data_IF_870123992769
#
_entry.id   IF_870123992769
#
_cell.length_a   1.000
_cell.length_b   1.000
_cell.length_c   1.000
_cell.angle_alpha   90.00
_cell.angle_beta   90.00
_cell.angle_gamma   90.00
#
_symmetry.space_group_name_H-M   'P 1'
#
loop_
_entity.id
_entity.type
_entity.pdbx_description
1 polymer ?
#
# COMPACT_ATOMS: atom_id res chain seq x y z
N UNK A 1 3.79 6.41 17.21
CA UNK A 1 3.41 6.08 15.90
C UNK A 1 2.05 4.90 16.38
N UNK A 2 2.37 4.08 16.73
CA UNK A 2 1.75 2.47 16.74
C UNK A 2 0.20 3.04 17.54
N UNK A 3 0.30 4.12 18.83
CA UNK A 3 -0.90 4.80 19.75
C UNK A 3 -1.64 5.80 18.51
N UNK A 4 -1.08 6.57 17.96
CA UNK A 4 -1.91 7.09 16.60
C UNK A 4 -2.77 6.33 15.81
N UNK A 5 -2.16 5.05 15.19
CA UNK A 5 -2.69 4.48 14.02
C UNK A 5 -3.94 3.38 15.34
N UNK A 6 -3.46 2.97 16.33
CA UNK A 6 -4.44 2.62 16.99
C UNK A 6 -6.07 4.07 17.46
N UNK A 7 -5.55 4.90 17.80
CA UNK A 7 -6.50 5.99 18.10
C UNK A 7 -7.10 6.14 16.58
N UNK A 8 -6.58 6.23 15.20
CA UNK A 8 -7.49 6.67 14.01
C UNK A 8 -7.99 5.16 13.64
N UNK A 9 -7.98 4.33 14.37
CA UNK A 9 -8.66 2.99 14.21
C UNK A 9 -9.75 3.52 15.37
N UNK A 10 -9.61 3.61 16.20
CA UNK A 10 -10.56 3.82 17.13
C UNK A 10 -11.78 5.11 16.51
N UNK A 11 -11.06 5.76 15.66
CA UNK A 11 -12.35 6.92 14.96
C UNK A 11 -13.01 5.94 14.15
N UNK A 12 -13.20 4.94 13.56
CA UNK A 12 -13.85 4.27 12.39
C UNK A 12 -13.90 4.62 11.39
N UNK A 13 -12.95 5.56 10.79
CA UNK A 13 -12.70 5.32 9.50
C UNK A 13 -12.00 5.07 8.22
N UNK A 14 -11.25 3.77 9.15
CA UNK A 14 -9.80 3.46 8.41
C UNK A 14 -8.36 4.22 7.95
N UNK A 15 -7.80 3.43 7.95
CA UNK A 15 -5.89 3.73 7.58
C UNK A 15 -5.64 3.43 6.34
N UNK A 16 -4.86 4.12 6.00
CA UNK A 16 -3.94 4.61 5.23
C UNK A 16 -2.48 4.37 5.18
N UNK A 17 -1.42 3.68 5.31
CA UNK A 17 -0.13 3.79 5.93
C UNK A 17 0.36 3.65 4.53
N UNK A 18 1.06 5.13 4.08
CA UNK A 18 1.54 5.34 2.97
C UNK A 18 3.18 5.21 3.11
N UNK A 19 3.56 3.97 3.14
CA UNK A 19 4.80 3.57 2.98
C UNK A 19 6.03 4.24 1.84
N UNK A 20 7.40 4.52 2.32
CA UNK A 20 8.24 4.41 1.22
C UNK A 20 8.89 2.79 1.18
N UNK A 21 9.43 2.45 0.25
CA UNK A 21 9.84 1.45 -0.35
C UNK A 21 10.33 0.12 1.04
N UNK A 22 11.14 0.89 2.05
CA UNK A 22 11.87 0.81 3.34
C UNK A 22 11.67 0.25 4.46
N UNK A 23 10.29 0.97 4.84
CA UNK A 23 10.02 1.05 5.99
C UNK A 23 8.78 -0.37 6.66
N UNK A 24 7.41 -0.04 5.78
CA UNK A 24 6.09 -0.93 6.15
C UNK A 24 6.01 -2.03 4.81
N UNK A 25 6.85 -1.87 3.75
CA UNK A 25 6.89 -2.29 2.35
C UNK A 25 7.89 -4.26 2.38
N UNK A 26 8.68 -3.85 3.60
CA UNK A 26 9.77 -5.20 4.06
C UNK A 26 8.88 -6.07 4.90
N UNK A 27 9.12 -7.25 4.66
CA UNK A 27 8.58 -8.63 5.54
C UNK A 27 8.40 -8.00 7.45
N UNK A 28 9.93 -7.29 7.43
CA UNK A 28 9.85 -6.89 8.85
C UNK A 28 8.68 -5.91 9.47
N UNK A 29 8.33 -4.84 8.55
CA UNK A 29 7.42 -3.84 8.68
C UNK A 29 5.77 -4.78 8.86
N UNK A 30 5.47 -5.33 8.10
CA UNK A 30 4.48 -6.33 7.72
C UNK A 30 4.39 -7.26 9.07
N UNK A 31 5.63 -8.26 9.43
CA UNK A 31 5.54 -8.96 10.69
C UNK A 31 4.94 -8.48 12.09
N UNK A 32 5.98 -6.63 12.22
CA UNK A 32 5.77 -5.97 13.51
C UNK A 32 4.38 -5.01 13.44
N UNK A 33 3.47 -5.12 12.25
CA UNK A 33 2.26 -4.92 12.22
C UNK A 33 1.37 -5.68 12.67
N UNK A 34 1.78 -7.25 12.22
CA UNK A 34 0.58 -8.55 12.19
C UNK A 34 1.11 -8.39 14.12
N UNK A 35 2.33 -8.87 14.92
CA UNK A 35 2.70 -8.69 15.87
C UNK A 35 2.23 -7.60 16.64
N UNK A 36 1.46 -6.59 16.62
CA UNK A 36 0.72 -5.27 17.11
C UNK A 36 -0.58 -6.08 17.02
N UNK A 37 -0.95 -6.91 16.25
CA UNK A 37 -2.29 -6.69 16.04
C UNK A 37 -2.68 -6.30 14.92
N UNK A 38 -2.08 -5.72 13.81
CA UNK A 38 -2.97 -4.36 12.84
C UNK A 38 -2.91 -5.56 11.88
N UNK A 39 -3.91 -6.01 11.46
CA UNK A 39 -4.71 -6.63 10.08
C UNK A 39 -4.60 -5.78 9.33
N UNK A 40 -3.48 -6.19 8.02
CA UNK A 40 -2.85 -5.15 7.18
C UNK A 40 -3.71 -5.23 5.57
N UNK A 41 -4.11 -4.52 5.06
CA UNK A 41 -4.54 -5.14 3.45
C UNK A 41 -3.17 -4.35 2.57
N UNK A 42 -2.61 -5.14 1.60
CA UNK A 42 -1.36 -4.48 1.28
C UNK A 42 -2.28 -4.15 -0.14
N UNK A 43 -1.81 -2.80 -0.79
CA UNK A 43 -1.55 -2.74 -2.40
C UNK A 43 -0.74 -3.04 -2.96
N UNK A 44 -0.61 -4.47 -4.03
CA UNK A 44 0.68 -4.49 -5.01
C UNK A 44 0.43 -4.46 -6.35
N UNK A 45 1.31 -4.24 -7.31
CA UNK A 45 1.38 -4.48 -8.95
C UNK A 45 1.32 -5.77 -9.28
N UNK A 46 0.66 -5.95 -9.80
CA UNK A 46 0.47 -7.54 -10.45
C UNK A 46 2.30 -8.07 -10.90
N UNK A 47 3.18 -7.70 -11.29
CA UNK A 47 4.00 -8.20 -10.99
C UNK A 47 5.44 -7.81 -9.87
N UNK A 48 4.74 -7.45 -8.71
CA UNK A 48 5.33 -7.61 -7.26
C UNK A 48 6.45 -8.17 -7.46
N UNK A 49 7.33 -8.11 -6.91
CA UNK A 49 8.51 -8.90 -6.33
C UNK A 49 9.91 -8.54 -7.20
N UNK A 50 10.86 -9.88 -7.33
CA UNK A 50 12.55 -9.68 -7.70
C UNK A 50 12.32 -9.06 -9.58
N UNK A 51 11.74 -10.11 -9.99
CA UNK A 51 11.55 -9.72 -11.57
C UNK A 51 10.37 -9.27 -12.00
N UNK A 52 10.37 -8.69 -12.88
CA UNK A 52 8.77 -8.34 -13.49
C UNK A 52 8.36 -8.38 -14.67
N UNK A 53 9.45 -10.02 -15.27
CA UNK A 53 9.06 -10.56 -16.46
C UNK A 53 7.98 -11.53 -16.10
N UNK A 54 7.58 -12.12 -17.11
CA UNK A 54 6.60 -13.40 -17.18
C UNK A 54 7.08 -14.44 -16.44
N UNK A 55 8.27 -14.80 -16.66
CA UNK A 55 8.83 -15.95 -15.86
C UNK A 55 9.07 -15.51 -14.13
N UNK A 56 9.62 -14.55 -14.37
CA UNK A 56 10.01 -13.77 -12.59
C UNK A 56 8.45 -13.81 -11.87
N UNK A 57 7.23 -13.77 -12.74
CA UNK A 57 6.14 -13.21 -11.86
C UNK A 57 5.62 -15.22 -11.52
N UNK A 58 6.30 -15.78 -12.31
CA UNK A 58 5.85 -17.45 -12.16
C UNK A 58 6.71 -17.94 -11.48
N UNK A 59 7.97 -17.67 -11.34
CA UNK A 59 8.51 -18.51 -10.72
C UNK A 59 9.54 -17.99 -9.40
N UNK A 60 9.76 -16.61 -9.83
CA UNK A 60 10.79 -15.94 -8.79
C UNK A 60 10.16 -15.24 -7.69
N UNK A 61 8.66 -14.49 -8.54
CA UNK A 61 8.38 -13.87 -7.16
C UNK A 61 7.36 -14.10 -5.85
N UNK A 62 7.03 -15.61 -6.46
CA UNK A 62 5.77 -16.46 -5.68
C UNK A 62 6.55 -16.68 -4.34
N UNK A 63 7.88 -17.03 -4.11
CA UNK A 63 8.48 -17.22 -2.62
C UNK A 63 7.77 -16.48 -1.72
N UNK A 64 8.58 -15.06 -2.09
CA UNK A 64 8.37 -13.76 -1.39
C UNK A 64 6.96 -13.13 -1.13
N UNK A 65 6.35 -13.23 -2.01
CA UNK A 65 4.89 -12.60 -2.07
C UNK A 65 4.08 -13.72 -0.89
N UNK A 66 4.33 -14.94 -1.16
CA UNK A 66 3.94 -16.28 0.17
C UNK A 66 4.58 -15.86 1.31
N UNK A 67 5.64 -15.17 1.73
CA UNK A 67 5.93 -15.58 2.79
C UNK A 67 5.60 -13.70 3.54
N UNK A 68 5.36 -12.98 2.99
CA UNK A 68 4.48 -11.69 2.92
C UNK A 68 2.92 -12.21 3.43
N UNK A 69 2.34 -12.79 2.51
CA UNK A 69 0.75 -12.76 3.15
C UNK A 69 0.57 -13.50 4.07
N UNK A 70 1.97 -13.91 4.70
CA UNK A 70 1.47 -14.35 6.51
C UNK A 70 1.32 -13.49 7.07
N UNK A 71 1.66 -12.31 7.05
CA UNK A 71 1.16 -11.15 8.17
C UNK A 71 0.48 -9.85 7.61
N UNK A 72 -0.49 -10.51 6.43
CA UNK A 72 -1.21 -9.85 5.68
C UNK A 72 -2.79 -10.54 5.90
N UNK A 73 -3.74 -9.35 6.24
CA UNK A 73 -5.12 -9.89 5.72
C UNK A 73 -5.54 -10.34 4.91
N UNK A 74 -5.23 -9.50 3.75
CA UNK A 74 -5.28 -9.72 2.01
C UNK A 74 -4.41 -8.77 1.36
N UNK A 75 -3.94 -9.08 0.48
CA UNK A 75 -3.48 -8.41 -0.76
C UNK A 75 -4.50 -8.04 -2.18
N UNK A 76 -4.27 -6.42 -2.26
CA UNK A 76 -5.57 -6.33 -3.46
C UNK A 76 -3.87 -5.64 -4.52
N UNK A 77 -4.09 -6.91 -5.62
CA UNK A 77 -3.16 -6.61 -6.67
C UNK A 77 -4.00 -5.61 -7.87
N UNK A 78 -3.40 -4.50 -8.03
CA UNK A 78 -3.42 -3.70 -8.84
C UNK A 78 -2.89 -4.47 -10.21
N UNK A 79 -4.11 -4.35 -11.36
CA UNK A 79 -3.63 -4.62 -12.96
C UNK A 79 -4.18 -3.51 -13.66
N UNK A 80 -3.95 -2.82 -14.35
CA UNK A 80 -3.67 -1.59 -15.30
C UNK A 80 -5.30 -1.93 -16.08
N UNK A 81 -5.92 -2.75 -16.16
CA UNK A 81 -7.04 -2.95 -16.93
C UNK A 81 -8.06 -2.84 -16.21
N UNK A 82 -7.77 -2.72 -14.85
CA UNK A 82 -9.12 -3.51 -13.66
C UNK A 82 -8.55 -2.27 -12.53
N UNK A 83 -8.40 -0.93 -12.53
CA UNK A 83 -8.03 0.03 -11.84
C UNK A 83 -9.34 0.28 -11.17
N UNK A 84 -10.59 0.16 -11.45
CA UNK A 84 -11.92 0.32 -11.09
C UNK A 84 -12.20 -0.30 -9.88
N UNK A 85 -11.87 -2.09 -10.02
CA UNK A 85 -12.18 -2.94 -9.07
C UNK A 85 -10.93 -2.71 -7.69
N UNK A 86 -10.08 -2.33 -8.05
CA UNK A 86 -8.65 -2.20 -6.85
C UNK A 86 -9.30 -0.76 -6.55
N UNK A 87 -9.89 0.35 -6.78
CA UNK A 87 -10.61 1.81 -6.08
C UNK A 87 -11.53 0.98 -5.47
N UNK A 88 -12.02 -0.15 -5.92
CA UNK A 88 -13.95 -0.21 -5.20
C UNK A 88 -13.60 -1.00 -4.00
N UNK A 89 -12.36 -1.94 -3.88
CA UNK A 89 -11.60 -3.03 -3.01
C UNK A 89 -11.07 -1.82 -1.89
N UNK A 90 -10.16 -1.28 -2.14
CA UNK A 90 -9.41 -0.25 -1.76
C UNK A 90 -10.85 0.68 -0.21
N UNK A 91 -11.46 0.93 -1.11
CA UNK A 91 -12.51 1.79 -0.33
C UNK A 91 -13.21 1.24 0.29
N UNK A 92 -13.96 -0.63 0.13
CA UNK A 92 -14.42 -1.15 0.99
C UNK A 92 -13.99 -1.91 2.16
N UNK A 93 -12.52 -1.46 1.94
CA UNK A 93 -11.46 -2.11 3.29
C UNK A 93 -11.70 -0.79 4.29
N UNK A 94 -11.30 0.07 3.38
CA UNK A 94 -11.46 1.23 4.32
C UNK A 94 -12.66 1.64 4.54
N UNK A 95 -13.78 1.54 4.59
CA UNK A 95 -15.18 1.81 5.04
C UNK A 95 -15.46 0.64 6.16
N UNK A 96 -14.52 -0.34 6.12
CA UNK A 96 -15.05 -1.87 6.96
C UNK A 96 -13.98 -1.12 8.35
N UNK A 97 -13.10 0.09 8.31
CA UNK A 97 -12.08 0.50 9.24
C UNK A 97 -10.69 -0.49 9.32
N UNK A 98 -10.68 -0.68 8.10
CA UNK A 98 -9.50 -1.84 7.56
C UNK A 98 -8.27 -0.74 7.86
N UNK A 99 -6.97 -0.95 7.85
CA UNK A 99 -5.62 -0.91 7.27
C UNK A 99 -5.20 -1.05 6.33
N UNK A 100 -4.76 0.03 4.93
CA UNK A 100 -4.44 -0.06 3.42
C UNK A 100 -2.89 0.16 3.46
N UNK A 101 -2.13 -0.65 3.43
CA UNK A 101 -0.89 -0.18 3.21
C UNK A 101 -0.44 -0.03 1.24
N UNK A 102 0.14 0.96 1.23
CA UNK A 102 -0.02 1.40 0.39
C UNK A 102 1.91 2.27 -0.11
N UNK A 103 2.32 1.50 -1.21
CA UNK A 103 3.85 2.18 -1.57
C UNK A 103 3.95 3.21 -2.95
N UNK A 104 4.60 3.95 -2.40
CA UNK A 104 4.68 5.07 -3.43
C UNK A 104 5.48 4.20 -4.80
N UNK A 105 4.73 3.74 -5.76
CA UNK A 105 5.35 3.10 -7.04
C UNK A 105 5.02 4.15 -8.28
N UNK A 106 5.68 4.52 -9.56
CA UNK A 106 5.29 4.76 -10.44
C UNK A 106 4.24 4.22 -11.06
N UNK A 107 3.45 3.67 -10.41
CA UNK A 107 2.50 2.56 -10.90
C UNK A 107 1.23 2.80 -10.15
N UNK A 108 1.62 3.57 -9.22
CA UNK A 108 0.09 3.86 -8.02
C UNK A 108 -0.81 5.39 -8.98
N UNK A 109 -1.11 5.85 -9.60
CA UNK A 109 -2.24 6.57 -9.95
C UNK A 109 -1.17 7.74 -10.86
N UNK A 110 -2.45 8.26 -11.44
CA UNK A 110 -1.94 8.73 -12.97
C UNK A 110 -2.13 10.51 -12.36
N UNK A 111 -2.08 10.51 -11.11
CA UNK A 111 -2.11 12.15 -10.77
C UNK A 111 -0.77 12.38 -10.03
N UNK A 112 0.12 12.92 -10.39
CA UNK A 112 1.58 13.24 -10.06
C UNK A 112 1.83 14.19 -9.28
N UNK A 113 2.61 14.19 -8.15
CA UNK A 113 3.37 15.28 -7.51
C UNK A 113 4.32 15.13 -8.29
N UNK A 114 5.28 16.30 -9.01
CA UNK A 114 6.97 15.74 -9.08
C UNK A 114 7.57 17.13 -8.13
N UNK A 115 7.41 17.03 -6.98
CA UNK A 115 8.56 17.66 -5.91
C UNK A 115 10.24 17.79 -6.77
N UNK A 116 10.55 18.93 -6.80
CA UNK A 116 12.52 19.49 -7.11
C UNK A 116 12.93 18.53 -6.40
N UNK A 117 13.87 18.10 -6.69
CA UNK A 117 15.16 17.53 -5.87
C UNK A 117 16.59 18.30 -6.74
N UNK A 118 16.63 19.46 -5.90
CA UNK A 118 17.88 19.97 -6.15
C UNK A 118 17.56 21.06 -7.82
N UNK A 119 18.49 21.15 -8.89
CA UNK A 119 18.26 22.09 -9.80
C UNK A 119 17.89 21.56 -10.80
N UNK A 120 17.87 20.01 -10.76
CA UNK A 120 17.81 19.28 -12.11
C UNK A 120 17.11 17.50 -12.13
N UNK A 121 16.54 17.45 -10.57
CA UNK A 121 15.96 16.50 -10.61
C UNK A 121 14.71 16.39 -10.02
N UNK A 122 13.63 15.46 -10.32
CA UNK A 122 12.54 15.74 -10.01
C UNK A 122 12.54 14.46 -9.44
N UNK A 123 11.27 14.21 -8.16
CA UNK A 123 10.97 12.90 -7.81
C UNK A 123 9.56 12.55 -7.83
N UNK A 124 9.10 11.65 -8.67
CA UNK A 124 7.81 11.09 -8.57
C UNK A 124 6.90 10.49 -7.06
N UNK A 125 6.10 11.51 -6.98
CA UNK A 125 5.19 10.94 -5.86
C UNK A 125 3.72 10.49 -6.27
N UNK A 126 3.18 9.52 -6.08
CA UNK A 126 2.02 9.02 -5.82
C UNK A 126 0.80 9.82 -5.00
N UNK A 127 0.23 10.08 -5.93
CA UNK A 127 -1.18 11.12 -4.76
C UNK A 127 -2.03 10.07 -4.57
N UNK A 128 -2.22 9.06 -5.44
CA UNK A 128 -3.18 7.78 -5.09
C UNK A 128 -3.38 7.51 -3.45
N UNK A 129 -2.72 7.55 -2.66
CA UNK A 129 -2.75 7.07 -0.99
C UNK A 129 -3.85 8.39 -0.68
N UNK A 130 -2.91 10.03 -1.10
CA UNK A 130 -3.84 10.78 -0.16
C UNK A 130 -4.91 11.19 -1.05
N UNK A 131 -5.07 10.72 -1.95
CA UNK A 131 -7.02 10.72 -2.82
C UNK A 131 -7.85 10.19 -2.09
N UNK A 132 -7.27 8.65 -1.60
CA UNK A 132 -7.73 7.97 -1.15
C UNK A 132 -8.48 7.87 -0.14
N UNK A 133 -7.34 8.51 0.74
CA UNK A 133 -7.54 9.07 2.31
C UNK A 133 -8.85 10.19 2.43
N UNK A 134 -8.42 11.05 2.15
CA UNK A 134 -9.37 12.56 1.31
C UNK A 134 -10.65 11.61 1.05
N UNK A 135 -10.95 11.06 -0.18
CA UNK A 135 -12.23 9.88 -0.37
C UNK A 135 -12.98 9.33 0.91
N UNK A 136 -12.23 8.69 1.29
CA UNK A 136 -12.92 8.03 2.47
C UNK A 136 -13.06 8.45 3.89
N UNK A 137 -12.53 9.65 3.86
CA UNK A 137 -12.28 10.48 5.51
C UNK A 137 -11.20 9.38 6.03
N UNK A 138 -10.45 8.73 5.73
CA UNK A 138 -9.76 7.72 6.48
C UNK A 138 -8.10 8.33 6.93
N UNK A 139 -7.86 8.03 8.34
CA UNK A 139 -6.01 8.80 8.61
C UNK A 139 -5.19 8.08 7.39
N UNK A 140 -4.30 9.60 7.03
CA UNK A 140 -3.19 9.02 6.63
C UNK A 140 -1.60 9.09 7.25
N UNK A 141 -0.96 8.18 7.06
CA UNK A 141 0.17 7.84 7.53
C UNK A 141 1.57 7.84 6.79
N UNK A 142 2.43 8.47 6.77
CA UNK A 142 3.76 8.11 5.80
C UNK A 142 4.78 8.45 6.75
#
# INVERSE_FOLDING_TARGET
GLEALQQALRNGRGVIIWCDQFTAQTIMGKRALHEAGVEAHQVSAQYHGFSPSKFGYRLINPPLVKVENRFLKSRIVFERTDAYQVTTRIQKALKANGVVLMTNTIYAGSAFAEPAMGERGWTHLASAPANFAARAGAALFH
#
